data_IF_045976381146
#
_entry.id   IF_045976381146
#
_cell.length_a   1.000
_cell.length_b   1.000
_cell.length_c   1.000
_cell.angle_alpha   90.00
_cell.angle_beta   90.00
_cell.angle_gamma   90.00
#
_symmetry.space_group_name_H-M   'P 1'
#
loop_
_entity.id
_entity.type
_entity.pdbx_description
1 polymer ?
#
# COMPACT_ATOMS: atom_id res chain seq x y z
N UNK A 1 7.62 3.65 14.91
CA UNK A 1 7.32 3.70 13.52
C UNK A 1 7.76 4.24 12.17
N UNK A 2 7.59 3.82 11.49
CA UNK A 2 8.56 4.50 10.35
C UNK A 2 8.46 6.03 9.04
N UNK A 3 8.47 6.46 9.72
CA UNK A 3 7.94 8.53 9.59
C UNK A 3 8.35 8.62 8.02
N UNK A 4 9.54 7.94 7.54
CA UNK A 4 9.18 7.75 5.85
C UNK A 4 8.06 7.34 5.20
N UNK A 5 7.55 5.89 5.40
CA UNK A 5 6.46 5.24 5.08
C UNK A 5 5.36 6.34 5.29
N UNK A 6 5.00 6.46 6.45
CA UNK A 6 3.77 7.45 6.55
C UNK A 6 3.91 8.80 5.69
N UNK A 7 4.97 9.32 5.68
CA UNK A 7 4.96 10.27 5.08
C UNK A 7 4.93 9.98 3.57
N UNK A 8 5.31 9.01 3.05
CA UNK A 8 4.52 8.93 1.66
C UNK A 8 2.85 7.81 1.59
N UNK A 9 2.71 7.59 2.32
CA UNK A 9 1.37 7.04 2.15
C UNK A 9 0.48 8.68 2.21
N UNK A 10 0.87 9.71 3.07
CA UNK A 10 0.13 10.71 3.15
C UNK A 10 0.61 11.44 1.45
N UNK A 11 1.64 11.39 1.11
CA UNK A 11 1.61 12.10 -0.26
C UNK A 11 0.97 11.41 -1.53
N UNK A 12 0.91 9.93 -1.16
CA UNK A 12 0.21 9.18 -2.48
C UNK A 12 -1.20 9.35 -2.01
N UNK A 13 -1.91 9.66 -0.63
CA UNK A 13 -3.25 10.23 -0.64
C UNK A 13 -3.60 11.45 -1.16
N UNK A 14 -3.21 12.21 -0.87
CA UNK A 14 -2.93 13.54 -1.51
C UNK A 14 -2.99 13.49 -3.16
N UNK A 15 -2.48 12.54 -3.92
CA UNK A 15 -2.10 12.65 -5.48
C UNK A 15 -3.48 11.82 -5.79
N UNK A 16 -3.87 10.64 -5.18
CA UNK A 16 -5.06 10.35 -5.61
C UNK A 16 -6.58 10.65 -4.98
N UNK A 17 -6.43 11.88 -3.85
CA UNK A 17 -7.37 12.50 -3.77
C UNK A 17 -8.64 11.94 -2.41
N UNK A 18 -7.71 10.84 -2.10
CA UNK A 18 -8.29 10.04 -0.77
C UNK A 18 -7.64 10.04 0.50
N UNK A 19 -8.26 9.68 1.58
CA UNK A 19 -8.12 9.62 2.34
C UNK A 19 -6.62 9.08 3.52
N UNK A 20 -5.59 9.54 3.97
CA UNK A 20 -5.07 8.35 3.94
C UNK A 20 -5.31 7.51 5.36
N UNK A 21 -4.49 6.11 4.64
CA UNK A 21 -4.75 4.77 5.90
C UNK A 21 -3.75 4.97 6.83
N UNK A 22 -4.71 4.32 7.65
CA UNK A 22 -3.74 4.49 8.82
C UNK A 22 -3.09 2.58 8.55
N UNK A 23 -1.47 2.48 9.43
CA UNK A 23 -0.50 1.97 9.22
C UNK A 23 -0.16 1.25 10.75
N UNK A 24 -0.56 -0.15 10.85
CA UNK A 24 -0.53 -0.88 11.64
C UNK A 24 0.37 -2.10 11.81
N UNK A 25 0.57 -2.46 12.77
CA UNK A 25 2.37 -3.22 12.77
C UNK A 25 0.69 -4.69 13.66
N UNK A 26 1.04 -5.98 13.31
CA UNK A 26 0.38 -7.14 13.53
C UNK A 26 -1.22 -7.13 12.87
N UNK A 27 -1.55 -8.22 12.39
CA UNK A 27 -2.31 -8.84 11.43
C UNK A 27 -3.67 -9.08 12.13
N UNK A 28 -4.58 -8.47 11.57
CA UNK A 28 -6.22 -9.11 12.29
C UNK A 28 -6.53 -10.49 12.64
N UNK A 29 -6.78 -10.73 13.79
CA UNK A 29 -7.26 -12.28 13.71
C UNK A 29 -7.94 -13.29 12.32
N UNK A 30 -7.71 -14.15 12.08
CA UNK A 30 -8.06 -15.09 11.06
C UNK A 30 -7.29 -15.01 9.69
N UNK A 31 -6.20 -13.85 9.89
CA UNK A 31 -6.00 -14.26 8.57
C UNK A 31 -4.19 -14.83 8.44
N UNK A 32 -3.95 -15.92 7.31
CA UNK A 32 -3.05 -16.85 7.09
C UNK A 32 -1.85 -16.10 7.45
N UNK A 33 -0.60 -16.82 8.05
CA UNK A 33 0.49 -16.57 8.58
C UNK A 33 1.14 -16.36 7.50
N UNK A 34 1.31 -16.82 5.93
CA UNK A 34 2.15 -16.61 4.95
C UNK A 34 1.60 -15.65 4.36
N UNK A 35 0.82 -14.22 4.70
CA UNK A 35 1.07 -12.92 4.02
C UNK A 35 1.50 -12.12 4.75
N UNK A 36 1.84 -10.85 4.00
CA UNK A 36 3.12 -9.95 4.74
C UNK A 36 2.05 -8.67 5.14
N UNK A 37 1.02 -8.80 4.84
CA UNK A 37 0.30 -7.28 5.05
C UNK A 37 -1.34 -7.58 4.74
N UNK A 38 -2.41 -6.51 5.09
CA UNK A 38 -3.82 -7.03 4.50
C UNK A 38 -3.80 -5.55 4.81
N UNK A 39 -5.55 -5.34 4.41
CA UNK A 39 -6.11 -4.05 4.02
C UNK A 39 -7.49 -4.13 4.69
N UNK A 40 -7.74 -3.74 5.56
CA UNK A 40 -9.30 -3.56 6.01
C UNK A 40 -9.80 -2.39 6.05
N UNK A 41 -11.13 -2.92 4.93
CA UNK A 41 -11.61 -0.92 4.69
C UNK A 41 -12.95 -0.97 5.55
N UNK A 42 -13.14 -1.40 6.82
CA UNK A 42 -13.87 -1.08 8.16
C UNK A 42 -13.16 0.15 8.53
N UNK A 43 -12.00 0.02 8.59
CA UNK A 43 -11.27 1.04 9.64
C UNK A 43 -10.16 1.80 8.68
N UNK A 44 -9.81 1.71 7.50
CA UNK A 44 -9.23 2.42 6.40
C UNK A 44 -7.76 1.86 6.88
N UNK A 45 -7.37 0.57 7.38
CA UNK A 45 -6.25 0.15 7.93
C UNK A 45 -5.60 -0.74 7.15
N UNK A 46 -3.85 -0.09 6.91
CA UNK A 46 -3.18 -1.33 6.32
C UNK A 46 -2.39 -1.85 7.39
N UNK A 47 -2.33 -3.22 7.89
CA UNK A 47 -1.64 -4.19 8.81
C UNK A 47 -0.36 -4.66 8.18
N UNK A 48 0.96 -4.31 8.41
CA UNK A 48 1.96 -5.49 8.27
C UNK A 48 2.20 -6.67 9.40
N UNK A 49 2.82 -7.30 9.05
CA UNK A 49 3.04 -8.29 10.08
C UNK A 49 3.90 -8.31 10.75
N UNK A 50 4.82 -7.37 10.52
CA UNK A 50 5.64 -6.76 10.92
C UNK A 50 6.28 -5.32 10.79
N UNK A 51 7.08 -5.43 11.99
CA UNK A 51 7.79 -3.90 11.78
C UNK A 51 8.81 -3.89 10.37
N UNK A 52 9.48 -4.77 10.16
CA UNK A 52 10.29 -4.95 8.76
C UNK A 52 9.54 -4.87 7.67
N UNK A 53 8.24 -4.74 7.77
CA UNK A 53 7.62 -4.38 6.09
C UNK A 53 7.52 -2.62 6.17
N UNK A 54 7.42 -2.08 7.03
CA UNK A 54 7.93 -0.80 6.49
C UNK A 54 8.19 -0.14 5.50
N UNK A 55 9.56 -0.57 5.40
CA UNK A 55 10.29 -0.26 4.61
C UNK A 55 10.31 -1.16 3.05
N UNK A 56 9.34 -1.73 3.10
CA UNK A 56 8.85 -2.93 1.83
C UNK A 56 7.67 -2.20 0.75
N UNK A 57 8.23 -1.27 0.23
CA UNK A 57 7.61 -0.13 -0.83
C UNK A 57 6.51 -1.27 -1.61
N UNK A 58 6.98 -2.63 -2.09
CA UNK A 58 5.86 -3.21 -2.98
C UNK A 58 4.77 -3.67 -2.16
N UNK A 59 4.61 -4.50 -1.04
CA UNK A 59 3.55 -4.57 0.53
C UNK A 59 2.82 -3.27 0.90
N UNK A 60 3.35 -1.77 0.62
CA UNK A 60 2.37 -1.02 1.18
C UNK A 60 2.11 -0.63 -0.04
N UNK A 61 2.44 -0.52 -1.04
CA UNK A 61 1.35 0.09 -2.40
C UNK A 61 0.32 -1.31 -3.07
N UNK A 62 0.94 -2.54 -2.82
CA UNK A 62 -0.11 -3.28 -3.04
C UNK A 62 -1.43 -3.44 -1.62
N UNK A 63 -1.41 -2.75 -0.70
CA UNK A 63 -2.43 -2.85 0.50
C UNK A 63 -2.96 -1.47 -0.17
N UNK A 64 -2.03 -0.42 -0.32
CA UNK A 64 -2.64 0.73 -0.64
C UNK A 64 -3.75 0.77 -1.91
N UNK A 65 -3.48 -0.45 -2.82
CA UNK A 65 -4.10 -0.45 -3.47
C UNK A 65 -5.71 -0.77 -3.23
N UNK A 66 -5.49 -1.88 -2.44
CA UNK A 66 -7.07 -1.94 -2.17
C UNK A 66 -7.90 -0.60 -1.37
N UNK A 67 -7.08 0.54 -0.64
CA UNK A 67 -7.66 1.33 -0.36
C UNK A 67 -8.11 2.21 -1.10
N UNK A 68 -7.78 2.34 -2.33
CA UNK A 68 -8.02 2.78 -3.48
C UNK A 68 -9.22 2.76 -4.19
N UNK A 69 -9.21 1.06 -3.72
CA UNK A 69 -10.59 0.32 -4.46
C UNK A 69 -11.34 0.58 -3.32
N UNK A 70 -11.27 0.48 -2.20
CA UNK A 70 -12.36 0.74 -1.35
C UNK A 70 -13.08 2.37 -1.40
N UNK A 71 -12.00 2.69 -2.29
CA UNK A 71 -13.18 4.18 -2.48
C UNK A 71 -13.73 4.85 -3.53
N UNK A 72 -13.52 3.35 -4.09
CA UNK A 72 -14.07 3.63 -5.73
C UNK A 72 -12.64 4.58 -6.72
N UNK A 73 -11.75 4.55 -6.20
CA UNK A 73 -10.90 5.12 -7.30
C UNK A 73 -10.61 4.92 -8.61
N UNK A 74 -10.34 3.56 -8.38
CA UNK A 74 -10.05 2.59 -9.61
C UNK A 74 -11.25 1.90 -9.90
N UNK A 75 -12.65 1.76 -11.11
CA UNK A 75 -13.66 1.01 -10.85
C UNK A 75 -13.20 0.18 -12.32
N UNK A 76 -12.26 0.23 -12.96
CA UNK A 76 -12.58 -0.45 -14.27
C UNK A 76 -11.54 -2.01 -14.32
N UNK A 77 -10.81 -2.11 -12.48
CA UNK A 77 -10.16 -3.23 -12.31
C UNK A 77 -11.01 -3.63 -11.24
N UNK A 78 -11.03 -5.26 -11.14
CA UNK A 78 -11.15 -5.76 -9.96
C UNK A 78 -10.45 -5.62 -8.75
N UNK A 79 -10.73 -5.35 -7.74
CA UNK A 79 -10.13 -5.26 -6.46
C UNK A 79 -9.23 -6.90 -6.28
N UNK A 80 -8.35 -7.39 -7.16
CA UNK A 80 -7.81 -8.38 -7.08
C UNK A 80 -6.50 -8.34 -6.58
N UNK A 81 -6.29 -9.34 -5.54
CA UNK A 81 -4.56 -9.55 -5.42
C UNK A 81 -3.68 -9.24 -6.64
N UNK A 82 -3.98 -9.83 -7.75
CA UNK A 82 -3.48 -10.00 -9.23
C UNK A 82 -3.00 -7.99 -9.08
N UNK A 83 -4.02 -7.78 -9.54
CA UNK A 83 -4.60 -6.34 -9.97
C UNK A 83 -3.83 -5.54 -8.89
N UNK A 84 -3.55 -5.79 -7.45
CA UNK A 84 -2.28 -5.21 -6.59
C UNK A 84 -1.56 -5.46 -6.52
N UNK A 85 -0.82 -6.19 -7.31
CA UNK A 85 0.58 -6.49 -7.74
C UNK A 85 1.12 -6.13 -8.74
N UNK A 86 0.00 -5.67 -9.64
CA UNK A 86 0.05 -4.68 -11.01
C UNK A 86 0.52 -3.34 -10.48
N UNK A 87 -0.52 -2.95 -9.65
CA UNK A 87 0.10 -1.79 -9.19
C UNK A 87 0.95 -1.13 -8.97
N UNK A 88 1.39 -2.01 -8.05
CA UNK A 88 2.21 -1.38 -7.45
C UNK A 88 3.67 -2.18 -8.28
N UNK A 89 4.24 -3.25 -8.78
CA UNK A 89 4.78 -3.04 -9.50
C UNK A 89 5.07 -1.90 -10.84
N UNK A 90 3.74 -1.58 -11.28
CA UNK A 90 3.76 -0.68 -11.98
C UNK A 90 3.98 0.89 -12.05
N UNK A 91 4.06 0.75 -10.38
CA UNK A 91 4.39 1.92 -9.82
C UNK A 91 5.73 2.28 -9.70
N UNK A 92 6.48 1.17 -9.03
CA UNK A 92 7.50 1.13 -8.33
C UNK A 92 8.80 1.17 -9.97
N UNK A 93 8.26 1.12 -11.13
CA UNK A 93 8.71 0.48 -12.04
C UNK A 93 8.88 2.40 -12.59
N UNK A 94 7.55 3.22 -12.78
CA UNK A 94 7.41 4.35 -13.03
C UNK A 94 8.48 5.17 -12.04
N UNK A 95 8.31 4.81 -10.80
CA UNK A 95 9.39 5.67 -9.80
C UNK A 95 11.07 5.73 -10.26
N UNK A 96 11.61 4.50 -10.46
CA UNK A 96 12.61 4.07 -10.63
C UNK A 96 12.94 5.00 -12.55
N UNK A 97 11.72 4.89 -13.24
CA UNK A 97 12.66 5.21 -14.54
C UNK A 97 12.28 7.04 -14.46
N UNK A 98 12.06 7.63 -13.17
CA UNK A 98 11.76 8.63 -13.45
C UNK A 98 12.73 9.61 -12.38
N UNK A 99 13.01 8.73 -11.09
CA UNK A 99 13.78 9.48 -9.93
C UNK A 99 14.88 8.31 -9.29
N UNK A 100 14.27 7.11 -9.47
CA UNK A 100 15.46 6.19 -8.91
C UNK A 100 16.81 6.50 -8.71
N UNK A 101 16.98 6.68 -10.39
CA UNK A 101 18.65 6.32 -10.52
C UNK A 101 18.94 7.90 -10.22
N UNK A 102 18.88 8.98 -9.39
CA UNK A 102 19.02 10.00 -8.94
C UNK A 102 19.19 10.13 -7.37
N UNK A 103 19.04 9.00 -6.82
CA UNK A 103 19.30 8.79 -5.26
C UNK A 103 20.41 7.35 -5.43
N UNK A 104 21.16 7.06 -6.40
CA UNK A 104 22.33 6.40 -6.16
C UNK A 104 23.73 6.91 -5.62
#
# INVERSE_FOLDING_TARGET
MNQKTEEALILLAKHYKVTVPQLKVGLPKGHKKNIYGCYTSKNQTISLLSSDFFGNAFVILHEFYHHLRSKSVDRQHKGTEKNADRFATEFLLAYQSVGGHTNL
#
